data_IF_528081179191
#
_entry.id   IF_528081179191
#
_cell.length_a   1.000
_cell.length_b   1.000
_cell.length_c   1.000
_cell.angle_alpha   90.00
_cell.angle_beta   90.00
_cell.angle_gamma   90.00
#
_symmetry.space_group_name_H-M   'P 1'
#
loop_
_entity.id
_entity.type
_entity.pdbx_description
1 polymer ?
#
# COMPACT_ATOMS: atom_id res chain seq x y z
N UNK A 1 45.15 -26.64 29.26
CA UNK A 1 43.43 -26.63 28.13
C UNK A 1 43.47 -25.12 27.63
N UNK A 2 43.81 -25.42 26.40
CA UNK A 2 43.66 -24.63 25.46
C UNK A 2 41.94 -24.01 24.97
N UNK A 3 41.71 -22.35 25.60
CA UNK A 3 40.44 -21.69 25.23
C UNK A 3 39.78 -22.38 23.83
N UNK A 4 38.74 -22.91 23.84
CA UNK A 4 38.24 -23.52 22.29
C UNK A 4 37.27 -22.34 21.89
N UNK A 5 38.17 -21.56 20.89
CA UNK A 5 37.07 -20.40 20.32
C UNK A 5 35.72 -20.72 20.24
N UNK A 6 34.88 -20.42 20.62
CA UNK A 6 33.14 -20.59 20.93
C UNK A 6 33.15 -19.72 19.52
N UNK A 7 33.87 -18.94 18.75
CA UNK A 7 33.35 -17.96 17.52
C UNK A 7 33.39 -18.65 16.79
N UNK A 8 31.97 -18.53 15.66
CA UNK A 8 31.27 -19.74 14.72
C UNK A 8 31.45 -17.76 13.22
N UNK A 9 32.03 -18.32 12.39
CA UNK A 9 31.58 -17.51 10.93
C UNK A 9 31.05 -17.61 10.05
N UNK A 10 30.09 -16.90 9.73
CA UNK A 10 29.26 -17.23 8.80
C UNK A 10 29.66 -16.39 7.40
N UNK A 11 29.29 -16.48 6.14
CA UNK A 11 29.41 -15.57 4.79
C UNK A 11 28.26 -16.06 4.08
N UNK A 12 26.95 -14.91 4.45
CA UNK A 12 25.66 -14.96 4.16
C UNK A 12 26.01 -13.87 3.21
N UNK A 13 25.64 -13.98 1.71
CA UNK A 13 25.04 -13.68 0.95
C UNK A 13 26.41 -12.55 0.30
N UNK A 14 27.35 -12.80 0.97
CA UNK A 14 28.82 -11.72 0.97
C UNK A 14 29.00 -10.72 2.12
N UNK A 15 28.28 -11.09 3.09
CA UNK A 15 28.74 -10.28 4.42
C UNK A 15 28.96 -11.25 5.53
N UNK A 16 30.29 -11.02 5.95
CA UNK A 16 30.63 -11.66 7.12
C UNK A 16 29.42 -11.46 8.69
N UNK A 17 29.32 -12.60 9.35
CA UNK A 17 28.87 -12.42 10.98
C UNK A 17 29.74 -13.38 11.58
N UNK A 18 29.72 -13.07 13.13
CA UNK A 18 30.60 -14.24 13.77
C UNK A 18 29.33 -13.63 15.03
N UNK A 19 29.16 -15.08 15.38
CA UNK A 19 28.54 -15.75 16.91
C UNK A 19 28.64 -16.72 17.58
N UNK A 20 28.56 -17.14 18.56
CA UNK A 20 29.33 -17.89 19.46
C UNK A 20 28.29 -19.29 19.01
N UNK A 21 28.89 -20.62 19.42
CA UNK A 21 28.09 -21.97 19.22
C UNK A 21 26.92 -21.86 20.36
N UNK A 22 27.28 -21.22 21.76
CA UNK A 22 26.04 -21.17 22.65
C UNK A 22 24.36 -20.57 22.19
N UNK A 23 24.93 -19.28 20.82
CA UNK A 23 23.92 -18.52 20.68
C UNK A 23 23.41 -19.19 19.17
N UNK A 24 23.76 -20.48 18.73
CA UNK A 24 23.35 -21.27 17.42
C UNK A 24 22.13 -21.95 18.33
N UNK A 25 22.79 -22.78 19.44
CA UNK A 25 22.35 -24.10 20.62
C UNK A 25 21.00 -23.15 20.94
N UNK A 26 20.36 -22.12 20.37
CA UNK A 26 18.70 -21.36 21.13
C UNK A 26 18.06 -22.01 20.10
N UNK A 27 18.47 -21.98 18.52
CA UNK A 27 17.52 -22.48 17.39
C UNK A 27 17.23 -23.74 17.92
N UNK A 28 15.77 -24.07 17.23
CA UNK A 28 15.24 -25.35 17.45
C UNK A 28 16.02 -26.98 17.03
N UNK A 29 15.54 -27.93 17.20
CA UNK A 29 17.07 -28.98 17.07
C UNK A 29 16.57 -29.18 15.48
N UNK A 30 15.45 -29.25 15.12
CA UNK A 30 14.59 -29.24 13.98
C UNK A 30 15.36 -28.43 13.48
N UNK A 31 16.32 -27.33 13.59
CA UNK A 31 16.46 -26.50 12.47
C UNK A 31 17.59 -26.09 11.90
N UNK A 32 18.12 -25.67 10.29
CA UNK A 32 19.62 -25.45 9.98
C UNK A 32 20.63 -25.50 10.95
N UNK A 33 20.81 -24.75 12.35
CA UNK A 33 21.51 -24.72 13.16
C UNK A 33 21.62 -25.28 14.14
N UNK A 34 20.59 -26.14 14.28
CA UNK A 34 20.41 -27.36 15.38
C UNK A 34 20.89 -28.46 14.94
N UNK A 35 21.12 -28.96 13.13
CA UNK A 35 21.32 -29.87 12.31
C UNK A 35 23.28 -29.34 12.83
N UNK A 36 23.67 -28.00 13.31
CA UNK A 36 25.15 -27.63 13.31
C UNK A 36 25.56 -28.37 14.06
N UNK A 37 24.65 -28.73 15.24
CA UNK A 37 25.38 -29.19 16.67
C UNK A 37 25.22 -30.94 16.95
N UNK A 38 24.80 -31.55 15.68
CA UNK A 38 24.76 -33.05 15.88
C UNK A 38 25.49 -33.63 14.84
N UNK A 39 26.23 -34.90 15.76
CA UNK A 39 27.28 -35.53 15.21
C UNK A 39 27.16 -36.27 13.94
N UNK A 40 25.68 -36.48 13.42
CA UNK A 40 25.49 -37.09 12.85
C UNK A 40 25.69 -36.17 10.55
N UNK A 41 25.86 -35.36 11.50
CA UNK A 41 25.75 -34.25 10.22
C UNK A 41 27.38 -33.64 9.34
N UNK A 42 27.38 -34.54 8.00
CA UNK A 42 28.61 -34.52 7.35
C UNK A 42 28.44 -33.31 6.00
N UNK A 43 28.14 -32.06 6.95
CA UNK A 43 28.43 -30.79 6.16
C UNK A 43 29.99 -30.49 6.13
N UNK A 44 30.81 -30.48 5.30
CA UNK A 44 31.54 -30.68 4.54
C UNK A 44 32.74 -29.34 5.31
N UNK A 45 33.63 -29.81 6.02
CA UNK A 45 34.25 -28.45 6.57
C UNK A 45 34.58 -27.63 5.98
N UNK A 46 34.52 -26.11 6.35
CA UNK A 46 34.40 -24.83 5.88
C UNK A 46 35.48 -24.83 4.67
N UNK A 47 35.04 -24.63 3.91
CA UNK A 47 35.89 -24.36 2.42
C UNK A 47 37.19 -23.66 2.43
N UNK A 48 37.91 -22.97 3.84
CA UNK A 48 38.74 -22.88 3.50
C UNK A 48 39.36 -23.07 5.51
N UNK A 49 38.77 -24.01 6.20
CA UNK A 49 38.60 -23.87 7.60
C UNK A 49 38.35 -22.76 8.97
N UNK A 50 37.58 -21.80 8.01
CA UNK A 50 37.09 -20.69 8.56
C UNK A 50 35.59 -20.22 8.90
N UNK A 51 34.52 -20.41 8.06
CA UNK A 51 33.74 -20.15 7.54
C UNK A 51 32.79 -20.59 7.27
N UNK A 52 31.33 -20.43 7.62
CA UNK A 52 30.34 -20.92 6.65
C UNK A 52 29.25 -20.35 5.85
N UNK A 53 29.63 -20.80 4.89
CA UNK A 53 28.81 -19.65 3.44
C UNK A 53 27.54 -20.21 3.65
N UNK A 54 26.36 -19.34 3.96
CA UNK A 54 24.85 -19.35 3.43
C UNK A 54 24.75 -18.53 2.10
N UNK A 55 23.82 -19.03 1.10
CA UNK A 55 23.68 -17.99 -0.02
C UNK A 55 22.37 -17.76 0.17
N UNK A 56 22.39 -17.10 1.25
CA UNK A 56 20.70 -15.84 1.45
C UNK A 56 21.52 -14.71 1.69
N UNK A 57 20.15 -13.91 2.20
CA UNK A 57 20.62 -12.32 2.29
C UNK A 57 20.86 -12.29 3.43
N UNK A 58 21.60 -11.64 3.79
CA UNK A 58 22.46 -11.37 5.05
C UNK A 58 21.72 -10.06 6.36
N UNK A 59 20.71 -9.30 5.39
CA UNK A 59 20.15 -8.90 6.50
C UNK A 59 19.29 -9.47 7.37
N UNK A 60 18.66 -10.19 6.82
CA UNK A 60 17.53 -11.16 7.54
C UNK A 60 18.34 -12.34 8.32
N UNK A 61 19.57 -12.72 7.58
CA UNK A 61 20.03 -13.50 8.84
C UNK A 61 21.13 -12.65 9.97
N UNK A 62 20.77 -11.17 9.99
CA UNK A 62 21.11 -10.57 10.85
C UNK A 62 19.96 -10.27 11.85
N UNK A 63 18.85 -10.08 11.41
CA UNK A 63 17.55 -10.44 12.36
C UNK A 63 17.47 -11.85 12.73
N UNK A 64 16.98 -12.59 11.99
CA UNK A 64 17.15 -13.75 12.57
C UNK A 64 18.66 -14.21 13.76
N UNK A 65 19.48 -13.88 13.40
CA UNK A 65 20.95 -13.80 14.70
C UNK A 65 20.56 -13.21 15.75
N UNK A 66 20.12 -11.92 15.64
CA UNK A 66 19.23 -10.92 16.64
C UNK A 66 18.40 -11.85 17.53
N UNK A 67 17.34 -12.44 17.07
CA UNK A 67 16.47 -13.42 17.62
C UNK A 67 17.16 -14.54 18.44
N UNK A 68 18.10 -15.16 17.90
CA UNK A 68 18.82 -16.08 18.41
C UNK A 68 18.96 -15.64 19.49
N UNK A 69 20.09 -14.48 19.40
CA UNK A 69 20.90 -13.84 21.06
C UNK A 69 20.16 -13.41 21.82
N UNK A 70 19.03 -12.58 21.58
CA UNK A 70 18.22 -12.04 22.65
C UNK A 70 16.75 -12.77 23.09
N UNK A 71 16.49 -13.84 22.33
CA UNK A 71 14.86 -14.60 22.73
C UNK A 71 13.94 -13.67 21.63
N UNK A 72 13.99 -12.52 21.78
CA UNK A 72 13.00 -11.70 21.59
C UNK A 72 13.38 -11.18 19.79
N UNK A 73 12.41 -11.53 19.06
CA UNK A 73 12.66 -11.09 17.28
C UNK A 73 12.42 -9.01 17.03
N UNK A 74 13.72 -8.60 16.96
CA UNK A 74 13.72 -7.48 16.44
C UNK A 74 14.08 -7.48 15.13
N UNK A 75 13.40 -6.83 14.63
CA UNK A 75 13.20 -6.41 12.91
C UNK A 75 14.07 -5.24 12.68
N UNK A 76 15.32 -4.71 12.49
CA UNK A 76 15.73 -3.45 12.44
C UNK A 76 14.96 -2.81 11.35
N UNK A 77 14.09 -2.07 12.18
CA UNK A 77 13.95 -0.69 11.54
C UNK A 77 14.58 0.42 11.11
N UNK A 78 15.48 -0.22 10.08
CA UNK A 78 16.70 0.60 9.58
C UNK A 78 16.57 2.06 9.17
N UNK A 79 14.67 1.88 9.13
CA UNK A 79 14.12 3.29 7.96
C UNK A 79 13.17 4.02 9.00
N UNK A 80 13.52 5.39 8.85
CA UNK A 80 12.67 6.41 9.64
C UNK A 80 11.07 6.07 9.73
N UNK A 81 10.52 6.81 10.10
CA UNK A 81 8.84 6.99 10.18
C UNK A 81 8.61 7.17 8.62
N UNK A 82 7.72 6.32 8.19
CA UNK A 82 7.31 6.83 6.92
C UNK A 82 7.11 8.51 6.81
N UNK A 83 7.67 8.93 5.92
CA UNK A 83 7.71 10.36 5.18
C UNK A 83 7.42 10.88 4.03
N UNK A 84 6.52 11.28 3.07
CA UNK A 84 6.12 11.23 1.97
C UNK A 84 7.60 12.32 1.56
N UNK A 85 7.76 13.03 2.08
CA UNK A 85 9.25 14.20 1.60
C UNK A 85 10.33 13.66 1.94
N UNK A 86 10.45 12.81 2.34
CA UNK A 86 11.97 12.26 2.70
C UNK A 86 12.27 11.05 1.54
N UNK A 87 10.66 10.49 1.43
CA UNK A 87 11.00 9.72 0.23
C UNK A 87 12.06 9.52 -1.22
N UNK A 88 12.86 8.31 -0.77
CA UNK A 88 13.88 7.97 -2.12
C UNK A 88 13.40 6.69 -2.84
N UNK A 89 13.68 7.03 -3.65
CA UNK A 89 13.36 5.57 -5.09
C UNK A 89 14.74 4.43 -4.06
N UNK A 90 14.15 2.95 -3.70
CA UNK A 90 15.00 2.39 -3.27
C UNK A 90 15.16 1.50 -4.17
N UNK A 91 14.15 0.67 -5.06
CA UNK A 91 14.56 -0.53 -6.13
C UNK A 91 13.15 -0.12 -6.75
N UNK A 92 13.61 -1.31 -7.86
CA UNK A 92 12.52 -0.76 -9.24
C UNK A 92 12.56 -2.59 -9.11
N UNK A 93 11.42 -3.16 -9.73
CA UNK A 93 10.98 -4.75 -9.96
C UNK A 93 10.55 -4.21 -11.49
N UNK A 94 11.11 -5.06 -12.36
CA UNK A 94 10.91 -5.48 -13.56
C UNK A 94 9.96 -7.08 -13.66
N UNK A 95 8.59 -6.82 -13.72
CA UNK A 95 7.75 -8.13 -13.79
C UNK A 95 7.66 -8.50 -14.83
N UNK A 96 7.39 -10.13 -15.06
CA UNK A 96 7.74 -11.09 -15.87
C UNK A 96 5.69 -11.10 -16.93
N UNK A 97 5.08 -10.44 -16.50
CA UNK A 97 3.91 -10.61 -16.83
C UNK A 97 3.48 -10.27 -18.35
N UNK A 98 2.91 -10.95 -19.25
CA UNK A 98 2.85 -10.22 -20.61
C UNK A 98 1.48 -9.10 -21.07
N UNK A 99 0.78 -8.37 -19.41
CA UNK A 99 0.19 -7.89 -19.66
C UNK A 99 -0.27 -6.63 -18.74
N UNK A 100 -0.81 -5.84 -19.31
CA UNK A 100 -0.62 -4.28 -18.63
C UNK A 100 -1.28 -3.89 -17.17
N UNK A 101 0.07 -3.41 -16.60
CA UNK A 101 -0.26 -3.22 -15.09
C UNK A 101 -2.00 -2.78 -14.49
N UNK A 102 -2.47 -3.39 -13.34
CA UNK A 102 -4.13 -3.28 -13.32
C UNK A 102 -4.39 -2.87 -12.15
N UNK A 103 -3.20 -2.83 -10.98
CA UNK A 103 -3.35 -2.68 -9.89
C UNK A 103 -2.01 -3.43 -8.89
N UNK A 104 -1.64 -2.55 -8.07
CA UNK A 104 -0.62 -2.86 -7.09
C UNK A 104 -0.70 -2.52 -5.35
N UNK A 105 -0.85 -3.44 -4.69
CA UNK A 105 -1.49 -3.12 -3.16
C UNK A 105 -0.18 -3.72 -2.33
N UNK A 106 0.36 -2.53 -1.28
CA UNK A 106 1.00 -2.90 -0.22
C UNK A 106 0.56 -3.85 0.53
N UNK A 107 1.82 -4.99 0.89
CA UNK A 107 1.29 -5.67 1.81
C UNK A 107 1.41 -5.32 3.10
N UNK A 108 1.03 -5.71 4.30
CA UNK A 108 1.01 -5.72 5.54
C UNK A 108 2.72 -6.12 6.29
N UNK A 109 2.90 -6.92 6.01
CA UNK A 109 4.55 -7.29 5.60
C UNK A 109 5.61 -6.51 5.67
N UNK A 110 5.15 -5.51 4.56
CA UNK A 110 6.39 -4.75 3.70
C UNK A 110 6.61 -4.87 2.31
N UNK A 111 5.96 -6.25 1.87
CA UNK A 111 5.82 -6.52 0.59
C UNK A 111 4.90 -5.95 -0.39
N UNK A 112 4.49 -6.68 -1.31
CA UNK A 112 3.53 -6.04 -2.36
C UNK A 112 2.68 -7.24 -3.17
N UNK A 113 1.45 -7.00 -3.91
CA UNK A 113 0.88 -7.75 -4.94
C UNK A 113 0.56 -6.90 -5.74
N UNK A 114 0.92 -7.34 -7.14
CA UNK A 114 1.07 -6.67 -8.67
C UNK A 114 -0.07 -7.79 -9.42
N UNK A 115 -0.92 -7.02 -9.48
CA UNK A 115 -1.82 -7.61 -10.71
C UNK A 115 -1.82 -6.94 -12.32
N UNK A 116 -1.57 -7.75 -13.14
CA UNK A 116 -1.00 -7.92 -14.56
C UNK A 116 -2.44 -8.58 -15.53
N UNK A 117 -3.22 -7.93 -15.87
CA UNK A 117 -4.30 -8.72 -16.94
C UNK A 117 -4.84 -10.14 -16.15
N UNK A 118 -4.86 -11.05 -15.74
CA UNK A 118 -4.87 -12.24 -15.44
C UNK A 118 -4.11 -12.87 -14.38
N UNK A 119 -3.02 -12.25 -14.42
CA UNK A 119 -2.01 -12.91 -13.27
C UNK A 119 -1.70 -11.62 -11.94
N UNK A 120 -1.70 -12.94 -10.81
CA UNK A 120 -1.22 -11.56 -9.88
C UNK A 120 0.35 -12.41 -9.20
N UNK A 121 1.01 -11.52 -9.16
CA UNK A 121 2.81 -11.77 -8.87
C UNK A 121 2.76 -11.12 -6.92
N UNK A 122 2.69 -11.90 -6.06
CA UNK A 122 3.07 -11.97 -4.57
C UNK A 122 4.64 -11.42 -4.47
N UNK A 123 5.11 -10.74 -3.77
CA UNK A 123 6.37 -10.34 -3.68
C UNK A 123 6.66 -9.72 -1.92
N UNK A 124 7.43 -10.87 -1.25
CA UNK A 124 7.25 -10.42 0.14
C UNK A 124 8.21 -8.97 0.47
N UNK A 125 8.69 -8.85 1.90
CA UNK A 125 9.25 -7.51 2.02
C UNK A 125 10.74 -7.77 1.63
N UNK A 126 11.07 -8.45 1.07
CA UNK A 126 12.25 -8.50 0.73
C UNK A 126 12.60 -8.98 -1.24
N UNK A 127 11.29 -8.62 -1.47
CA UNK A 127 11.12 -8.26 -3.00
C UNK A 127 11.58 -9.72 -3.63
N UNK A 128 11.22 -10.69 -3.34
CA UNK A 128 11.04 -12.15 -3.39
C UNK A 128 10.07 -12.82 -3.91
N UNK A 129 9.80 -13.41 -4.99
CA UNK A 129 8.59 -13.45 -5.78
C UNK A 129 7.86 -14.59 -5.67
N UNK A 130 6.65 -15.25 -4.65
CA UNK A 130 6.43 -16.32 -4.16
C UNK A 130 5.28 -16.84 -5.35
N UNK A 131 5.00 -18.11 -5.76
CA UNK A 131 4.39 -18.24 -6.65
C UNK A 131 3.23 -17.85 -7.15
N UNK A 132 2.83 -17.00 -8.40
CA UNK A 132 1.77 -16.40 -9.39
C UNK A 132 0.62 -16.62 -9.04
N UNK A 133 -0.27 -16.02 -8.68
CA UNK A 133 -1.95 -16.75 -8.24
C UNK A 133 -2.66 -15.92 -9.78
N UNK A 134 -3.84 -16.84 -10.24
CA UNK A 134 -4.47 -16.36 -11.09
C UNK A 134 -5.57 -17.32 -10.69
N UNK A 135 -6.80 -16.88 -10.80
CA UNK A 135 -8.24 -17.19 -11.16
C UNK A 135 -9.41 -17.63 -12.30
N UNK A 136 -8.77 -18.66 -12.52
CA UNK A 136 -9.66 -19.15 -13.77
C UNK A 136 -9.25 -18.47 -14.84
N UNK A 137 -7.92 -17.90 -14.94
CA UNK A 137 -6.94 -16.84 -16.10
C UNK A 137 -8.26 -15.59 -16.44
N UNK A 138 -8.86 -14.83 -15.09
CA UNK A 138 -9.73 -14.28 -15.66
C UNK A 138 -9.26 -12.82 -15.48
N UNK A 139 -9.38 -11.98 -16.31
CA UNK A 139 -9.21 -10.28 -16.00
C UNK A 139 -9.44 -10.39 -14.94
N UNK A 140 -8.57 -10.02 -14.20
CA UNK A 140 -8.17 -8.98 -12.85
C UNK A 140 -8.99 -7.62 -12.94
N UNK A 141 -9.65 -7.26 -11.78
CA UNK A 141 -10.05 -6.00 -12.08
C UNK A 141 -9.22 -5.40 -10.76
N UNK A 142 -9.41 -5.70 -9.18
CA UNK A 142 -8.47 -5.41 -8.23
C UNK A 142 -7.91 -6.97 -7.69
N UNK A 143 -7.14 -6.04 -6.43
CA UNK A 143 -6.54 -6.83 -5.48
C UNK A 143 -6.23 -6.42 -4.14
N UNK A 144 -7.02 -7.27 -2.98
CA UNK A 144 -6.43 -6.92 -1.91
C UNK A 144 -5.93 -8.26 -0.83
N UNK A 145 -4.96 -7.49 0.43
CA UNK A 145 -4.80 -7.70 1.24
C UNK A 145 -5.64 -8.55 2.52
N UNK A 146 -6.25 -9.47 3.01
CA UNK A 146 -6.76 -10.29 3.84
C UNK A 146 -6.26 -9.97 5.31
N UNK A 147 -4.80 -10.18 4.95
CA UNK A 147 -4.00 -11.06 6.12
C UNK A 147 -2.66 -11.05 5.95
N UNK A 148 -1.83 -11.16 6.39
CA UNK A 148 -0.32 -11.63 5.45
C UNK A 148 -0.09 -12.72 4.68
N UNK A 149 -1.01 -13.50 5.41
CA UNK A 149 -1.06 -15.31 4.16
C UNK A 149 -1.97 -15.45 3.39
N UNK A 150 -2.82 -14.10 3.13
CA UNK A 150 -3.83 -14.07 1.94
C UNK A 150 -4.08 -12.85 1.14
N UNK A 151 -4.28 -13.52 0.03
CA UNK A 151 -4.80 -12.47 -0.92
C UNK A 151 -5.36 -12.58 -1.85
N UNK A 152 -6.58 -11.98 -1.68
CA UNK A 152 -8.06 -11.89 -2.71
C UNK A 152 -7.85 -11.29 -3.91
N UNK A 153 -8.92 -11.84 -4.59
CA UNK A 153 -8.58 -11.59 -6.28
C UNK A 153 -10.02 -10.75 -6.26
N UNK A 154 -10.10 -9.73 -6.83
CA UNK A 154 -11.36 -9.75 -7.44
C UNK A 154 -11.08 -9.62 -9.37
N UNK A 155 -12.27 -10.21 -10.13
CA UNK A 155 -11.96 -10.44 -11.88
C UNK A 155 -13.36 -10.58 -12.19
N UNK A 156 -13.44 -10.40 -13.65
CA UNK A 156 -14.01 -10.38 -14.46
C UNK A 156 -14.96 -11.87 -14.71
N UNK A 157 -16.30 -11.85 -14.44
CA UNK A 157 -16.98 -13.01 -15.37
C UNK A 157 -16.75 -13.32 -16.99
N UNK A 158 -16.82 -14.67 -16.85
CA UNK A 158 -16.44 -15.62 -17.75
C UNK A 158 -18.09 -16.12 -18.06
N UNK A 159 -17.89 -15.53 -19.83
CA UNK A 159 -19.12 -15.89 -20.14
C UNK A 159 -19.49 -17.37 -19.95
N UNK A 160 -20.62 -18.41 -19.81
CA UNK A 160 -21.02 -19.12 -20.16
C UNK A 160 -20.34 -20.68 -19.19
N UNK A 161 -20.16 -20.16 -18.19
CA UNK A 161 -19.22 -21.48 -17.07
C UNK A 161 -20.12 -20.88 -15.80
N UNK A 162 -20.46 -19.86 -15.22
CA UNK A 162 -20.78 -19.53 -14.02
C UNK A 162 -19.67 -19.10 -13.28
N UNK A 163 -18.04 -19.68 -13.49
CA UNK A 163 -17.25 -19.29 -12.84
C UNK A 163 -16.72 -17.85 -12.72
N UNK A 164 -16.99 -16.95 -11.82
CA UNK A 164 -16.68 -15.82 -11.63
C UNK A 164 -16.45 -15.42 -9.93
N UNK A 165 -16.20 -14.18 -9.61
CA UNK A 165 -16.30 -13.34 -8.61
C UNK A 165 -14.80 -13.25 -7.82
N UNK A 166 -15.14 -13.70 -7.19
CA UNK A 166 -13.51 -13.37 -5.97
C UNK A 166 -13.13 -15.01 -5.73
N UNK A 167 -11.22 -15.30 -5.66
CA UNK A 167 -10.71 -16.08 -4.82
C UNK A 167 -10.21 -15.33 -3.76
N UNK A 168 -10.19 -16.42 -2.82
CA UNK A 168 -9.20 -16.09 -1.92
C UNK A 168 -8.18 -16.96 -2.06
N UNK A 169 -6.42 -16.50 -1.91
CA UNK A 169 -5.36 -17.62 -2.45
C UNK A 169 -4.53 -17.71 -1.19
N UNK A 170 -3.43 -18.27 -0.77
CA UNK A 170 -2.46 -18.27 0.37
C UNK A 170 -1.18 -17.47 -0.82
N UNK A 171 -1.06 -16.14 0.12
CA UNK A 171 0.09 -15.32 -0.29
C UNK A 171 1.30 -16.41 -0.82
N UNK A 172 2.03 -17.36 0.50
CA UNK A 172 2.68 -18.45 0.28
C UNK A 172 3.10 -19.20 -1.06
N UNK A 173 1.95 -19.71 -1.18
CA UNK A 173 1.68 -20.98 -2.25
C UNK A 173 1.67 -21.26 -3.11
N UNK A 174 0.19 -20.25 -3.20
CA UNK A 174 -0.47 -19.99 -4.18
C UNK A 174 -1.87 -20.69 -4.74
N UNK A 175 -2.16 -21.14 -3.79
CA UNK A 175 -3.32 -22.46 -3.14
C UNK A 175 -4.35 -21.42 -3.67
N UNK A 176 -5.77 -21.41 -3.92
CA UNK A 176 -6.58 -21.37 -3.87
C UNK A 176 -7.27 -22.16 -2.47
N UNK A 177 -7.79 -21.16 -1.69
CA UNK A 177 -8.38 -21.87 -0.34
C UNK A 177 -9.82 -21.32 -0.39
N UNK A 178 -10.38 -20.18 -1.21
CA UNK A 178 -11.78 -20.21 -1.54
C UNK A 178 -12.37 -19.39 -2.50
N UNK A 179 -13.77 -19.67 -2.66
CA UNK A 179 -14.36 -18.75 -3.64
C UNK A 179 -15.35 -18.53 -3.51
N UNK A 180 -15.75 -16.83 -3.58
CA UNK A 180 -17.20 -16.08 -2.93
C UNK A 180 -17.99 -16.27 -4.02
N UNK A 181 -18.95 -16.39 -3.60
CA UNK A 181 -20.34 -16.32 -4.49
C UNK A 181 -20.83 -15.65 -4.34
N UNK A 182 -21.77 -14.74 -4.80
CA UNK A 182 -22.90 -13.73 -4.40
C UNK A 182 -24.48 -14.81 -4.82
N UNK A 183 -25.24 -14.60 -3.34
CA UNK A 183 -26.82 -15.07 -3.72
C UNK A 183 -27.32 -13.76 -3.74
N UNK A 184 -28.57 -13.75 -4.56
CA UNK A 184 -29.78 -12.54 -4.93
C UNK A 184 -30.92 -13.57 -5.57
N UNK A 185 -31.72 -13.52 -4.65
CA UNK A 185 -33.06 -14.01 -4.75
C UNK A 185 -32.78 -15.38 -4.93
N UNK A 186 -32.15 -15.98 -3.34
CA UNK A 186 -31.66 -17.13 -2.71
C UNK A 186 -31.37 -18.00 -4.46
N UNK A 187 -30.46 -17.58 -4.84
CA UNK A 187 -30.13 -18.68 -6.13
C UNK A 187 -28.42 -17.77 -6.07
N UNK A 188 -27.51 -18.87 -6.49
CA UNK A 188 -26.10 -18.42 -6.57
C UNK A 188 -26.27 -17.84 -8.03
N UNK A 189 -25.95 -16.37 -8.57
CA UNK A 189 -25.30 -16.11 -9.90
C UNK A 189 -23.99 -15.22 -9.57
N UNK A 190 -23.39 -15.46 -11.04
CA UNK A 190 -22.30 -15.21 -11.35
C UNK A 190 -22.45 -13.35 -11.31
N UNK A 191 -21.23 -13.01 -11.50
CA UNK A 191 -20.99 -11.29 -11.25
C UNK A 191 -19.68 -11.10 -11.63
N UNK A 192 -19.27 -10.32 -12.19
CA UNK A 192 -17.83 -9.93 -11.89
C UNK A 192 -17.80 -8.69 -10.76
N UNK A 193 -16.62 -9.17 -10.10
CA UNK A 193 -16.41 -8.49 -8.81
C UNK A 193 -15.31 -7.70 -9.01
N UNK A 194 -15.18 -5.92 -8.94
CA UNK A 194 -14.38 -5.08 -9.06
C UNK A 194 -13.88 -4.64 -7.65
N UNK A 195 -13.34 -3.15 -7.70
CA UNK A 195 -13.26 -2.63 -6.45
C UNK A 195 -13.28 -3.50 -4.80
N UNK A 196 -12.30 -3.39 -4.63
CA UNK A 196 -12.09 -4.19 -2.87
C UNK A 196 -12.34 -3.52 -1.94
N UNK A 197 -12.60 -3.50 -1.08
CA UNK A 197 -12.27 -2.90 0.67
C UNK A 197 -12.96 -3.41 2.02
N UNK A 198 -11.62 -3.89 3.23
CA UNK A 198 -11.62 -4.24 4.00
C UNK A 198 -12.06 -3.58 5.33
N UNK A 199 -12.34 -3.90 6.49
CA UNK A 199 -12.88 -3.50 7.29
C UNK A 199 -12.42 -4.09 8.47
N UNK A 200 -11.90 -3.58 9.71
CA UNK A 200 -11.80 -4.09 10.99
C UNK A 200 -12.37 -5.41 11.88
N UNK A 201 -13.38 -5.53 11.26
CA UNK A 201 -14.21 -6.59 12.05
C UNK A 201 -14.60 -7.48 10.76
N UNK A 202 -13.42 -7.98 10.11
CA UNK A 202 -13.01 -9.89 9.74
C UNK A 202 -14.66 -9.25 8.29
N UNK A 203 -14.71 -7.84 7.61
CA UNK A 203 -15.68 -7.80 6.64
C UNK A 203 -14.56 -7.37 5.50
N UNK A 204 -15.16 -8.13 3.99
CA UNK A 204 -14.91 -7.99 2.77
C UNK A 204 -16.16 -7.04 2.03
N UNK A 205 -15.86 -6.22 1.88
CA UNK A 205 -16.31 -5.50 0.67
C UNK A 205 -16.17 -5.87 -0.81
N UNK A 206 -17.25 -5.74 -1.65
CA UNK A 206 -16.58 -5.67 -3.22
C UNK A 206 -17.99 -5.62 -3.95
N UNK A 207 -17.40 -4.42 -5.03
CA UNK A 207 -18.38 -4.28 -6.52
C UNK A 207 -19.09 -5.30 -6.74
N UNK A 208 -20.04 -5.44 -6.74
CA UNK A 208 -20.21 -6.62 -7.81
C UNK A 208 -21.48 -6.07 -8.86
N UNK A 209 -20.54 -6.01 -10.21
CA UNK A 209 -21.72 -6.15 -11.61
C UNK A 209 -21.97 -7.41 -12.13
N UNK A 210 -23.22 -7.50 -12.53
CA UNK A 210 -24.04 -8.69 -13.33
C UNK A 210 -24.47 -8.58 -14.23
N UNK A 211 -25.35 -9.27 -14.75
CA UNK A 211 -25.60 -9.30 -16.98
C UNK A 211 -26.97 -8.03 -16.78
N UNK A 212 -28.16 -8.24 -15.75
CA UNK A 212 -29.07 -7.36 -15.93
C UNK A 212 -28.65 -5.52 -15.87
N UNK A 213 -27.48 -4.94 -15.53
CA UNK A 213 -27.60 -3.74 -14.62
C UNK A 213 -27.78 -4.23 -12.62
N UNK A 214 -27.64 -5.95 -12.54
CA UNK A 214 -28.65 -6.05 -10.88
C UNK A 214 -27.63 -6.38 -10.05
N UNK A 215 -26.59 -5.86 -9.63
CA UNK A 215 -25.61 -5.98 -8.58
C UNK A 215 -25.14 -4.28 -8.13
N UNK A 216 -24.31 -4.46 -6.27
CA UNK A 216 -24.39 -3.49 -5.90
C UNK A 216 -23.10 -3.79 -5.05
N UNK A 217 -22.98 -3.75 -3.53
CA UNK A 217 -22.30 -3.52 -2.75
C UNK A 217 -22.35 -5.37 -1.86
N UNK A 218 -21.48 -5.98 -2.21
CA UNK A 218 -21.58 -7.53 -1.71
C UNK A 218 -20.70 -7.23 -0.16
N UNK A 219 -20.81 -8.33 0.68
CA UNK A 219 -20.40 -8.43 2.28
C UNK A 219 -20.28 -9.67 2.60
N UNK A 220 -19.06 -10.10 2.71
CA UNK A 220 -18.72 -11.63 3.01
C UNK A 220 -17.75 -11.60 4.69
N UNK A 221 -18.04 -12.45 5.29
CA UNK A 221 -17.44 -12.19 6.19
C UNK A 221 -16.00 -13.47 6.08
N UNK A 222 -14.75 -12.44 6.36
CA UNK A 222 -13.45 -13.41 6.24
C UNK A 222 -12.92 -14.63 6.45
N UNK A 223 -13.49 -14.92 7.94
CA UNK A 223 -13.50 -16.11 8.54
C UNK A 223 -14.17 -17.38 7.97
N UNK A 224 -15.20 -17.05 7.64
CA UNK A 224 -16.61 -17.70 6.84
C UNK A 224 -16.45 -17.99 5.64
N UNK A 225 -15.88 -17.28 4.91
CA UNK A 225 -15.87 -16.99 3.46
C UNK A 225 -17.70 -16.84 3.07
N UNK A 226 -18.66 -16.66 4.11
CA UNK A 226 -20.07 -16.62 3.90
C UNK A 226 -20.23 -15.23 2.70
N UNK A 227 -21.20 -15.17 2.27
CA UNK A 227 -22.16 -14.10 1.97
C UNK A 227 -23.03 -13.50 3.40
N UNK A 228 -22.83 -12.39 3.95
CA UNK A 228 -23.45 -11.94 5.42
C UNK A 228 -24.29 -10.94 5.14
N UNK A 229 -23.86 -10.28 4.06
CA UNK A 229 -24.86 -9.23 3.59
C UNK A 229 -24.83 -8.49 2.20
N UNK A 230 -25.58 -7.77 1.83
CA UNK A 230 -25.74 -7.06 0.55
C UNK A 230 -26.39 -5.60 0.21
N UNK A 231 -25.68 -4.23 -0.28
CA UNK A 231 -26.63 -3.48 -0.44
C UNK A 231 -26.67 -3.12 -1.65
N UNK A 232 -28.01 -3.66 -1.95
CA UNK A 232 -29.12 -2.91 -3.73
C UNK A 232 -28.44 -1.88 -4.22
N UNK A 233 -28.29 -2.01 -5.29
CA UNK A 233 -28.26 -0.48 -5.83
C UNK A 233 -29.41 -0.27 -5.62
N UNK A 234 -29.86 1.58 -5.78
CA UNK A 234 -30.46 2.68 -6.02
C UNK A 234 -30.82 2.54 -7.19
N UNK A 235 -31.91 2.91 -7.92
CA UNK A 235 -31.99 3.54 -9.51
C UNK A 235 -31.19 5.08 -10.04
N UNK A 236 -30.39 4.43 -10.97
CA UNK A 236 -29.77 5.71 -11.07
C UNK A 236 -28.18 5.74 -10.52
N UNK A 237 -27.72 4.47 -9.54
CA UNK A 237 -26.80 4.64 -9.23
C UNK A 237 -25.97 3.42 -10.07
N UNK A 238 -24.34 3.44 -9.76
CA UNK A 238 -23.94 2.34 -10.56
C UNK A 238 -23.25 1.70 -9.74
N UNK A 239 -23.54 1.21 -8.54
CA UNK A 239 -22.35 0.45 -7.28
C UNK A 239 -21.88 -0.68 -7.52
N UNK A 240 -22.70 -1.44 -8.23
CA UNK A 240 -21.81 -2.64 -9.12
C UNK A 240 -20.95 -2.37 -9.86
N UNK A 241 -20.43 -1.11 -10.45
CA UNK A 241 -19.66 -0.71 -11.05
C UNK A 241 -18.23 0.51 -10.62
N UNK A 242 -18.48 0.65 -9.06
CA UNK A 242 -17.78 1.10 -7.96
C UNK A 242 -16.38 1.08 -8.79
N UNK A 243 -15.58 1.72 -9.18
CA UNK A 243 -13.87 2.30 -9.61
C UNK A 243 -12.66 2.05 -8.00
N UNK A 244 -13.79 2.43 -6.52
CA UNK A 244 -13.19 2.49 -5.54
C UNK A 244 -14.02 2.48 -4.59
N UNK A 245 -13.44 1.29 -4.09
CA UNK A 245 -14.01 1.50 -2.10
C UNK A 245 -13.31 1.79 -1.16
N UNK A 246 -13.53 2.56 0.18
CA UNK A 246 -12.84 2.71 1.15
C UNK A 246 -13.79 2.94 2.15
N UNK A 247 -13.60 1.85 3.54
CA UNK A 247 -14.25 1.75 4.69
C UNK A 247 -13.78 2.96 5.54
N UNK A 248 -14.60 3.40 6.25
CA UNK A 248 -14.46 4.69 7.03
C UNK A 248 -14.45 4.30 8.48
N UNK A 249 -13.53 4.36 9.50
CA UNK A 249 -13.91 3.48 10.97
C UNK A 249 -14.62 4.40 11.72
N UNK A 250 -14.38 5.91 11.73
CA UNK A 250 -14.51 7.00 12.44
C UNK A 250 -15.97 6.99 12.06
N UNK A 251 -17.15 6.75 11.03
CA UNK A 251 -18.21 7.02 10.73
C UNK A 251 -18.70 5.42 10.29
N UNK A 252 -18.08 4.23 10.39
CA UNK A 252 -18.62 2.93 10.27
C UNK A 252 -19.25 3.17 9.15
N UNK A 253 -18.73 3.55 7.92
CA UNK A 253 -19.34 3.89 6.68
C UNK A 253 -18.45 3.45 5.43
N UNK A 254 -19.08 2.90 4.44
CA UNK A 254 -18.72 2.72 3.19
C UNK A 254 -18.82 3.85 2.39
N UNK A 255 -17.28 4.01 1.75
CA UNK A 255 -17.60 5.16 0.61
C UNK A 255 -17.58 4.20 -0.75
N UNK A 256 -18.36 4.69 -1.79
CA UNK A 256 -18.33 4.25 -2.89
C UNK A 256 -18.31 4.79 -3.80
N UNK A 257 -16.97 4.65 -5.10
CA UNK A 257 -16.50 6.12 -6.28
C UNK A 257 -16.55 5.55 -7.40
N UNK A 258 -17.80 5.82 -8.07
CA UNK A 258 -18.02 5.27 -9.20
C UNK A 258 -17.85 6.78 -10.65
N UNK A 259 -16.60 6.33 -11.53
CA UNK A 259 -15.79 7.84 -11.80
C UNK A 259 -15.45 7.49 -13.15
N UNK A 260 -15.44 8.35 -13.79
CA UNK A 260 -15.45 9.07 -15.15
C UNK A 260 -13.94 8.48 -15.21
N UNK A 261 -13.74 7.55 -16.66
CA UNK A 261 -14.36 7.26 -17.86
C UNK A 261 -15.44 6.08 -17.80
N UNK A 262 -15.30 5.19 -16.85
CA UNK A 262 -16.22 3.99 -16.50
C UNK A 262 -17.36 4.39 -16.67
N UNK A 263 -17.99 5.67 -15.83
CA UNK A 263 -19.21 6.05 -16.64
C UNK A 263 -19.02 7.59 -16.96
N UNK A 264 -20.24 8.02 -17.27
CA UNK A 264 -20.28 9.01 -17.99
C UNK A 264 -20.70 10.21 -17.17
N UNK A 265 -20.96 10.18 -15.92
CA UNK A 265 -21.48 11.22 -14.69
C UNK A 265 -20.75 10.29 -13.97
N UNK A 266 -19.89 10.68 -12.92
CA UNK A 266 -19.58 10.37 -11.72
C UNK A 266 -20.33 10.75 -10.25
N UNK A 267 -20.31 9.90 -9.28
CA UNK A 267 -21.25 8.84 -8.20
C UNK A 267 -20.07 8.79 -7.31
N UNK A 268 -20.35 9.34 -6.09
CA UNK A 268 -19.45 9.69 -4.45
C UNK A 268 -20.68 9.27 -3.58
N UNK A 269 -20.97 8.26 -2.76
CA UNK A 269 -21.73 7.83 -1.76
C UNK A 269 -20.89 6.94 -0.83
N UNK A 270 -21.67 7.66 0.66
CA UNK A 270 -21.38 6.95 1.89
C UNK A 270 -22.67 6.03 2.28
N UNK A 271 -22.25 4.70 2.31
CA UNK A 271 -22.99 3.88 2.47
C UNK A 271 -23.10 3.13 4.34
N UNK A 272 -24.52 3.34 4.52
CA UNK A 272 -24.34 2.81 6.16
C UNK A 272 -25.31 1.22 5.75
N UNK A 273 -24.55 0.56 6.16
CA UNK A 273 -25.42 -0.92 6.14
C UNK A 273 -26.04 -1.18 7.28
N UNK A 274 -25.86 -0.82 8.25
CA UNK A 274 -26.76 -0.78 9.64
C UNK A 274 -28.22 -0.08 9.51
N UNK A 275 -28.07 0.73 8.69
CA UNK A 275 -29.34 1.64 8.28
C UNK A 275 -29.74 1.19 7.01
N UNK A 276 -29.24 0.67 5.93
CA UNK A 276 -29.41 0.15 5.15
C UNK A 276 -29.88 1.09 4.16
N UNK A 277 -28.97 2.40 4.20
CA UNK A 277 -29.42 3.70 3.50
C UNK A 277 -27.94 4.50 3.35
N UNK A 278 -28.30 5.13 1.90
CA UNK A 278 -26.99 6.23 1.71
C UNK A 278 -27.31 7.62 2.68
N UNK A 279 -26.12 7.55 3.18
CA UNK A 279 -26.11 8.59 4.00
C UNK A 279 -25.83 9.88 4.16
N UNK A 280 -24.55 10.04 2.62
CA UNK A 280 -24.23 11.05 1.94
C UNK A 280 -24.09 10.59 0.25
N UNK A 281 -24.19 12.00 -0.41
CA UNK A 281 -24.05 11.51 -1.54
C UNK A 281 -23.76 12.67 -2.40
N UNK A 282 -23.14 12.60 -3.36
CA UNK A 282 -22.17 13.27 -4.58
C UNK A 282 -22.59 13.13 -6.05
N UNK A 283 -22.95 13.65 -7.16
CA UNK A 283 -22.66 13.41 -8.59
C UNK A 283 -22.18 14.82 -9.51
N UNK A 284 -22.03 14.92 -10.28
CA UNK A 284 -21.36 15.89 -11.51
C UNK A 284 -22.59 16.00 -12.22
N UNK A 285 -23.69 14.73 -12.26
CA UNK A 285 -24.76 15.47 -13.08
C UNK A 285 -25.68 16.51 -12.71
N UNK A 286 -25.53 17.33 -14.18
CA UNK A 286 -26.70 18.75 -14.18
C UNK A 286 -25.79 19.59 -13.39
N UNK A 287 -24.36 19.61 -13.28
CA UNK A 287 -23.54 20.56 -13.39
C UNK A 287 -23.54 21.60 -14.36
N UNK A 288 -23.67 22.76 -14.01
CA UNK A 288 -23.39 23.62 -15.53
C UNK A 288 -22.39 23.03 -16.49
N UNK A 289 -22.39 23.02 -17.66
CA UNK A 289 -21.02 23.10 -18.62
C UNK A 289 -20.50 24.41 -18.27
N UNK A 290 -19.60 24.79 -17.67
CA UNK A 290 -18.43 25.72 -17.53
C UNK A 290 -17.50 25.51 -18.25
N UNK A 291 -16.51 26.48 -18.91
CA UNK A 291 -15.34 26.51 -20.05
C UNK A 291 -14.34 25.52 -19.30
N UNK A 292 -14.49 25.37 -17.99
CA UNK A 292 -13.15 24.40 -17.36
C UNK A 292 -13.61 23.49 -16.46
N UNK A 293 -14.24 22.44 -18.02
CA UNK A 293 -14.66 21.31 -17.19
C UNK A 293 -13.85 20.22 -16.69
N UNK A 294 -14.31 20.28 -14.94
CA UNK A 294 -13.07 19.65 -14.44
C UNK A 294 -13.82 18.30 -13.61
N UNK A 295 -13.40 17.13 -14.36
CA UNK A 295 -14.26 15.35 -13.70
C UNK A 295 -13.16 15.44 -12.98
N UNK A 296 -13.83 14.25 -11.68
CA UNK A 296 -13.38 14.14 -10.75
C UNK A 296 -12.79 12.59 -11.50
N UNK A 297 -11.53 12.02 -11.37
CA UNK A 297 -10.78 10.48 -11.62
C UNK A 297 -10.38 9.58 -10.93
N UNK A 298 -10.45 10.28 -9.77
CA UNK A 298 -10.59 9.59 -8.11
C UNK A 298 -11.20 10.40 -6.66
N UNK A 299 -10.94 9.70 -6.36
CA UNK A 299 -11.72 9.84 -4.76
C UNK A 299 -11.13 9.59 -3.46
N UNK A 300 -11.14 10.27 -2.61
CA UNK A 300 -10.69 9.72 -1.42
C UNK A 300 -11.05 10.32 0.21
N UNK A 301 -12.13 9.39 0.92
CA UNK A 301 -12.27 10.20 1.78
C UNK A 301 -11.22 10.57 2.85
N UNK A 302 -11.47 11.57 3.88
CA UNK A 302 -10.60 12.18 4.77
C UNK A 302 -11.08 12.23 5.85
N UNK A 303 -11.57 11.45 6.42
CA UNK A 303 -12.54 11.25 8.01
C UNK A 303 -11.85 12.44 9.22
N UNK A 304 -11.02 12.91 9.26
CA UNK A 304 -10.21 14.12 10.22
C UNK A 304 -10.35 15.37 9.78
N UNK A 305 -10.88 15.12 8.45
CA UNK A 305 -11.13 16.84 7.96
C UNK A 305 -12.56 16.41 7.50
N UNK A 306 -13.35 15.71 7.53
CA UNK A 306 -15.11 15.85 7.26
C UNK A 306 -14.81 16.27 5.22
N UNK A 307 -14.34 15.61 4.55
CA UNK A 307 -14.05 16.54 3.88
C UNK A 307 -13.72 14.57 2.72
N UNK A 308 -14.21 14.61 1.11
CA UNK A 308 -13.66 14.01 0.29
C UNK A 308 -12.90 14.78 -0.87
N UNK A 309 -12.00 14.38 -0.89
CA UNK A 309 -10.48 14.90 -1.93
C UNK A 309 -11.10 13.92 -3.34
N UNK A 310 -10.97 14.69 -4.32
CA UNK A 310 -11.05 14.52 -5.61
C UNK A 310 -10.17 14.89 -6.43
N UNK A 311 -9.66 14.37 -7.44
CA UNK A 311 -8.52 14.60 -8.50
C UNK A 311 -8.87 15.11 -10.23
N UNK A 312 -8.89 15.56 -10.58
CA UNK A 312 -9.12 16.03 -12.17
C UNK A 312 -8.35 15.55 -13.18
N UNK A 313 -8.38 15.18 -14.32
CA UNK A 313 -7.16 14.87 -15.10
C UNK A 313 -5.90 16.44 -15.53
N UNK A 314 -6.25 16.81 -14.87
CA UNK A 314 -5.12 17.75 -14.83
C UNK A 314 -3.90 18.23 -13.47
N UNK A 315 -4.23 16.65 -12.49
CA UNK A 315 -3.49 16.63 -11.58
C UNK A 315 -4.19 17.85 -10.15
N UNK A 316 -5.58 18.73 -10.69
CA UNK A 316 -6.00 19.89 -9.61
C UNK A 316 -6.85 19.00 -8.57
N UNK A 317 -6.69 18.72 -7.30
CA UNK A 317 -7.87 18.55 -6.14
C UNK A 317 -8.41 19.64 -6.06
N UNK A 318 -9.70 18.97 -5.71
CA UNK A 318 -10.91 19.21 -5.77
C UNK A 318 -11.31 19.13 -4.12
N UNK A 319 -11.84 19.58 -3.48
CA UNK A 319 -12.61 18.87 -1.65
C UNK A 319 -14.06 19.53 -1.57
N UNK A 320 -14.72 18.12 -1.19
CA UNK A 320 -16.24 18.27 -1.31
C UNK A 320 -16.50 18.06 0.47
N UNK A 321 -17.10 19.08 0.84
CA UNK A 321 -17.12 19.13 2.64
C UNK A 321 -18.50 18.03 3.15
N UNK A 322 -18.58 17.05 3.62
CA UNK A 322 -19.21 16.01 4.10
C UNK A 322 -20.50 16.76 4.52
N UNK A 323 -20.01 18.08 5.88
CA UNK A 323 -21.16 18.06 6.64
C UNK A 323 -22.22 19.50 5.84
N UNK A 324 -21.85 19.47 4.34
CA UNK A 324 -22.13 20.95 3.67
C UNK A 324 -23.28 19.96 2.91
N UNK A 325 -24.62 20.14 2.67
CA UNK A 325 -25.86 19.80 1.83
C UNK A 325 -25.42 20.82 0.80
N UNK A 326 -24.33 20.93 -0.08
CA UNK A 326 -23.96 21.41 -0.91
C UNK A 326 -22.81 20.53 -2.44
N UNK A 327 -23.32 20.34 -3.50
CA UNK A 327 -22.99 19.36 -4.15
C UNK A 327 -21.86 19.78 -5.09
N UNK A 328 -21.79 20.95 -4.80
CA UNK A 328 -20.05 21.75 -5.73
C UNK A 328 -18.54 21.28 -4.94
N UNK A 329 -18.00 20.45 -6.05
CA UNK A 329 -16.47 20.80 -5.61
C UNK A 329 -15.89 22.10 -5.62
N UNK A 330 -15.17 22.12 -4.84
CA UNK A 330 -14.53 23.20 -4.43
C UNK A 330 -13.17 22.70 -4.77
N UNK A 331 -12.26 23.26 -6.08
CA UNK A 331 -11.67 23.31 -6.50
C UNK A 331 -10.26 24.03 -6.00
N UNK A 332 -8.93 23.58 -5.50
CA UNK A 332 -8.26 24.31 -5.26
C UNK A 332 -7.23 25.20 -6.19
N UNK A 333 -6.90 26.49 -6.02
CA UNK A 333 -6.09 27.24 -7.24
C UNK A 333 -4.54 26.62 -6.73
N UNK A 334 -4.07 26.00 -5.65
CA UNK A 334 -2.78 25.58 -5.22
C UNK A 334 -2.03 24.24 -5.71
N UNK A 335 -3.23 23.54 -6.42
CA UNK A 335 -2.98 22.09 -7.35
C UNK A 335 -2.82 22.60 -8.65
N UNK A 336 -3.01 23.42 -9.15
CA UNK A 336 -2.77 23.58 -10.56
C UNK A 336 -1.55 23.63 -11.15
N UNK A 337 -1.07 22.46 -11.42
CA UNK A 337 0.28 21.81 -11.67
C UNK A 337 0.65 21.69 -13.38
N UNK A 338 -0.93 21.42 -13.77
CA UNK A 338 -0.79 21.52 -15.51
C UNK A 338 -1.61 22.42 -15.90
N UNK A 339 -1.15 23.01 -17.08
CA UNK A 339 -1.94 23.81 -18.57
C UNK A 339 -1.82 23.60 -19.75
N UNK A 340 -1.26 21.77 -19.82
CA UNK A 340 -1.22 21.62 -21.43
C UNK A 340 -1.96 20.35 -21.43
N UNK A 341 -1.96 19.90 -23.27
CA UNK A 341 -2.87 18.88 -23.62
C UNK A 341 -2.25 17.42 -22.90
N UNK A 342 -3.08 16.83 -22.47
CA UNK A 342 -2.82 15.31 -21.65
C UNK A 342 -1.99 14.56 -23.21
N UNK A 343 -1.07 13.82 -22.63
CA UNK A 343 -0.71 12.83 -23.61
C UNK A 343 -2.04 11.69 -24.25
N UNK A 344 -2.00 11.30 -25.31
CA UNK A 344 -2.62 10.66 -26.00
C UNK A 344 -3.12 9.06 -25.52
N UNK A 345 -2.39 8.53 -24.52
CA UNK A 345 -2.63 7.46 -23.39
C UNK A 345 -2.18 7.71 -21.77
N UNK A 346 -3.49 8.06 -21.35
CA UNK A 346 -3.19 8.23 -19.94
C UNK A 346 -3.47 7.49 -18.77
N UNK A 347 -3.09 6.84 -18.28
CA UNK A 347 -3.29 6.64 -16.70
C UNK A 347 -4.24 8.27 -16.11
N UNK A 348 -4.85 7.31 -15.34
CA UNK A 348 -5.83 8.59 -15.02
C UNK A 348 -5.15 8.80 -13.40
N UNK A 349 -4.96 9.89 -12.62
CA UNK A 349 -4.52 10.20 -11.38
C UNK A 349 -5.00 9.45 -10.29
N UNK A 350 -4.56 8.60 -9.65
CA UNK A 350 -4.62 7.73 -8.20
C UNK A 350 -4.66 8.88 -7.17
N UNK A 351 -5.11 8.60 -6.15
CA UNK A 351 -5.48 9.02 -4.58
C UNK A 351 -4.97 8.16 -3.65
N UNK A 352 -3.83 8.58 -2.54
CA UNK A 352 -4.01 7.85 -1.21
C UNK A 352 -3.81 8.91 -0.35
N UNK A 353 -3.93 8.28 0.95
CA UNK A 353 -4.27 9.61 2.34
C UNK A 353 -3.07 8.21 2.82
N UNK A 354 -1.90 8.82 3.34
CA UNK A 354 -1.28 8.16 4.18
C UNK A 354 -0.80 9.02 5.50
N UNK A 355 -0.55 8.38 7.00
CA UNK A 355 -0.05 9.49 7.97
C UNK A 355 -0.47 10.87 8.17
N UNK A 356 -1.71 11.34 7.76
CA UNK A 356 -2.17 13.14 7.28
C UNK A 356 -1.49 13.28 6.40
N UNK A 357 -0.90 12.86 5.27
CA UNK A 357 -0.13 13.22 4.02
C UNK A 357 -1.03 12.69 2.41
N UNK A 358 -1.35 13.04 1.39
CA UNK A 358 -2.11 13.41 0.60
C UNK A 358 -1.44 13.08 -0.77
N UNK A 359 -1.25 11.80 -1.36
CA UNK A 359 -0.61 11.41 -2.42
C UNK A 359 -1.45 11.35 -4.00
N UNK A 360 -1.50 12.01 -4.92
CA UNK A 360 -1.83 11.75 -5.76
C UNK A 360 -0.74 11.36 -7.01
N UNK A 361 -0.92 10.40 -7.71
CA UNK A 361 -0.03 9.84 -8.99
C UNK A 361 -0.24 10.78 -10.20
N UNK A 362 0.27 10.89 -11.21
CA UNK A 362 0.09 11.63 -12.37
C UNK A 362 1.21 11.94 -13.73
N UNK A 363 1.35 11.46 -14.50
CA UNK A 363 2.06 10.80 -15.61
C UNK A 363 3.25 9.69 -14.83
N UNK A 364 4.11 9.90 -14.29
CA UNK A 364 5.21 9.37 -14.21
C UNK A 364 5.75 10.34 -12.84
N UNK A 365 4.78 10.07 -11.95
CA UNK A 365 4.98 10.88 -10.77
C UNK A 365 4.00 11.00 -9.74
N UNK A 366 4.48 10.98 -8.40
CA UNK A 366 3.38 11.04 -7.52
C UNK A 366 4.06 12.43 -6.17
N UNK A 367 3.01 13.19 -6.61
CA UNK A 367 2.95 14.32 -5.91
C UNK A 367 2.58 14.17 -4.25
N UNK A 368 3.25 14.56 -3.21
CA UNK A 368 2.92 14.89 -1.86
C UNK A 368 2.38 16.24 -1.42
N UNK A 369 1.16 16.31 -0.54
CA UNK A 369 0.18 17.12 0.12
C UNK A 369 0.51 16.86 0.92
N UNK A 370 0.73 18.73 1.92
CA UNK A 370 0.72 18.73 3.32
C UNK A 370 0.44 19.92 4.13
N UNK A 371 -0.42 19.28 5.16
CA UNK A 371 -0.10 20.73 5.85
C UNK A 371 -2.46 21.27 5.42
N UNK A 372 -2.82 22.10 6.34
CA UNK A 372 -4.01 22.36 6.55
C UNK A 372 -4.86 22.58 4.80
N UNK A 373 -3.83 22.91 4.46
CA UNK A 373 -4.22 24.11 3.17
C UNK A 373 -3.69 23.10 1.60
N UNK A 374 -3.12 21.82 1.85
CA UNK A 374 -2.92 20.36 1.35
C UNK A 374 -1.80 21.49 0.13
N UNK A 375 -1.13 21.79 0.49
CA UNK A 375 0.41 21.91 -0.42
C UNK A 375 0.95 21.28 -0.49
N UNK A 376 1.31 21.65 -1.62
CA UNK A 376 2.24 20.93 -2.39
C UNK A 376 3.49 20.84 -1.96
N UNK A 377 4.24 19.39 -1.25
CA UNK A 377 5.48 19.95 -0.71
C UNK A 377 6.73 19.02 -1.33
N UNK A 378 6.57 17.73 -1.54
CA UNK A 378 7.28 16.79 -2.93
C UNK A 378 7.10 16.50 -3.72
N UNK A 379 7.85 15.71 -4.67
CA UNK A 379 7.08 15.17 -5.87
C UNK A 379 7.93 14.06 -6.19
N UNK A 380 7.83 12.97 -5.89
CA UNK A 380 8.38 11.80 -6.59
C UNK A 380 8.56 11.59 -7.71
N UNK A 381 9.29 11.40 -8.03
CA UNK A 381 9.85 11.35 -9.86
C UNK A 381 10.52 10.39 -10.59
N UNK A 382 10.64 9.49 -11.66
CA UNK A 382 11.41 9.01 -12.60
C UNK A 382 10.93 8.78 -13.62
N UNK A 383 11.69 8.68 -14.79
CA UNK A 383 11.70 8.52 -16.24
C UNK A 383 11.66 7.59 -16.51
N UNK A 384 11.85 6.47 -16.22
CA UNK A 384 11.55 4.64 -16.53
C UNK A 384 9.77 4.21 -16.38
N UNK A 385 9.96 3.63 -17.28
CA UNK A 385 8.32 2.73 -16.80
C UNK A 385 7.00 3.33 -17.60
N UNK A 386 7.14 4.82 -17.95
CA UNK A 386 6.14 5.15 -18.22
C UNK A 386 4.92 6.16 -17.05
N UNK A 387 3.51 5.96 -17.64
CA UNK A 387 2.68 7.11 -16.67
C UNK A 387 2.48 5.57 -15.50
N UNK A 388 2.04 6.44 -14.39
CA UNK A 388 1.92 5.63 -13.20
C UNK A 388 0.40 4.87 -13.33
N UNK A 389 -0.46 3.47 -13.45
CA UNK A 389 -1.93 2.98 -13.66
C UNK A 389 -2.18 3.32 -11.73
N UNK A 390 -1.27 2.51 -10.82
CA UNK A 390 -1.61 2.63 -9.77
C UNK A 390 -0.63 2.61 -8.73
N UNK A 391 -1.16 3.21 -7.27
CA UNK A 391 0.13 3.18 -6.32
C UNK A 391 -0.60 2.67 -4.87
N UNK A 392 0.52 2.08 -3.96
CA UNK A 392 -0.25 1.77 -2.50
C UNK A 392 0.52 2.07 -1.60
N UNK A 393 0.59 2.39 -1.08
CA UNK A 393 1.97 3.16 0.55
C UNK A 393 1.10 1.92 1.69
N UNK A 394 2.08 1.35 2.06
CA UNK A 394 1.62 0.27 3.04
C UNK A 394 3.08 0.08 3.95
N UNK A 395 2.65 -0.19 5.53
CA UNK A 395 3.73 0.05 6.38
C UNK A 395 5.04 1.56 6.30
N UNK A 396 6.15 0.92 5.94
CA UNK A 396 6.95 2.20 5.47
C UNK A 396 7.54 2.35 3.69
N UNK A 397 6.66 1.71 3.16
CA UNK A 397 7.03 1.95 1.49
C UNK A 397 5.80 2.36 0.70
N UNK A 398 6.11 3.04 -0.45
CA UNK A 398 5.48 3.19 -1.22
C UNK A 398 5.66 2.72 -2.58
N UNK A 399 4.43 2.14 -3.31
CA UNK A 399 4.89 1.29 -4.32
C UNK A 399 4.11 1.66 -5.50
N UNK A 400 4.53 2.02 -6.50
CA UNK A 400 4.14 2.86 -7.52
C UNK A 400 4.63 1.59 -9.07
N UNK A 401 2.99 1.66 -9.56
CA UNK A 401 2.62 0.51 -10.73
C UNK A 401 2.82 1.07 -12.00
N UNK A 402 3.56 0.80 -12.88
CA UNK A 402 4.04 1.96 -13.89
C UNK A 402 3.29 0.97 -15.18
N UNK A 403 2.44 1.65 -16.07
CA UNK A 403 1.99 0.92 -17.53
C UNK A 403 2.99 0.46 -18.53
N UNK A 404 3.95 1.28 -18.66
CA UNK A 404 5.07 0.40 -19.72
C UNK A 404 5.82 -0.76 -18.95
N UNK A 405 6.44 -1.71 -19.64
CA UNK A 405 7.64 -2.34 -19.33
C UNK A 405 7.41 -3.28 -17.96
N UNK A 406 5.88 -3.42 -17.37
CA UNK A 406 5.62 -4.59 -16.33
C UNK A 406 6.81 -3.86 -15.08
N UNK A 407 6.95 -2.50 -14.54
CA UNK A 407 7.96 -2.41 -13.75
C UNK A 407 6.88 -1.34 -12.59
N UNK A 408 7.32 -1.69 -11.58
CA UNK A 408 6.68 -1.10 -10.37
C UNK A 408 8.38 -0.74 -9.55
N UNK A 409 8.23 0.61 -8.58
CA UNK A 409 9.38 1.18 -8.38
C UNK A 409 8.57 1.38 -6.50
N UNK A 410 9.41 0.98 -5.81
CA UNK A 410 9.50 0.96 -4.46
C UNK A 410 10.23 2.27 -3.54
N UNK A 411 9.94 3.10 -3.18
CA UNK A 411 9.97 4.50 -2.73
C UNK A 411 10.01 4.38 -1.18
N UNK A 412 11.45 4.77 -0.35
CA UNK A 412 11.40 4.14 1.42
C UNK A 412 12.14 6.17 2.15
N UNK A 413 11.47 5.87 3.55
CA UNK A 413 12.08 6.91 4.08
C UNK A 413 13.51 6.28 4.25
N UNK A 414 14.98 7.27 3.75
CA UNK A 414 16.14 6.71 4.10
C UNK A 414 16.18 7.05 6.18
N UNK A 415 17.18 5.73 6.62
CA UNK A 415 17.04 6.41 8.49
C UNK A 415 17.63 7.75 8.08
N UNK A 416 16.70 8.53 9.61
CA UNK A 416 17.47 9.61 10.31
C UNK A 416 19.09 9.34 10.47
N UNK A 417 20.40 9.92 9.94
CA UNK A 417 21.23 10.13 10.38
C UNK A 417 21.70 9.68 12.25
N UNK A 418 22.65 9.14 12.09
CA UNK A 418 22.65 8.75 13.87
C UNK A 418 23.43 9.87 14.50
N UNK A 419 23.84 11.32 13.93
CA UNK A 419 24.25 12.16 14.45
C UNK A 419 22.90 13.20 15.09
N UNK A 420 21.59 12.98 15.00
CA UNK A 420 20.99 14.33 15.00
C UNK A 420 19.84 13.69 16.12
N UNK A 421 19.72 12.28 16.42
CA UNK A 421 18.66 11.74 17.51
C UNK A 421 19.33 12.44 18.81
N UNK A 422 19.90 13.14 19.12
CA UNK A 422 20.65 13.94 20.35
C UNK A 422 20.22 14.72 20.75
N UNK A 423 18.89 15.75 20.49
CA UNK A 423 18.33 17.59 20.50
C UNK A 423 17.09 17.11 20.68
N UNK A 424 16.10 16.42 20.59
CA UNK A 424 15.16 16.34 21.24
C UNK A 424 14.47 15.38 22.19
N UNK A 425 15.08 16.10 23.59
CA UNK A 425 15.25 15.68 24.82
C UNK A 425 13.50 16.07 24.75
N UNK A 426 12.22 15.56 25.46
CA UNK A 426 11.23 16.07 25.86
C UNK A 426 11.57 17.19 27.50
N UNK A 427 11.33 18.35 26.85
CA UNK A 427 11.03 19.24 27.91
C UNK A 427 9.55 19.32 28.79
N UNK A 428 9.30 19.17 29.90
CA UNK A 428 8.05 19.15 30.61
C UNK A 428 8.57 20.18 31.40
N UNK A 429 7.80 21.44 31.31
CA UNK A 429 8.05 22.98 32.02
C UNK A 429 7.42 22.26 33.28
N UNK A 430 8.55 23.02 34.16
CA UNK A 430 7.84 23.32 35.64
C UNK A 430 7.82 24.24 35.98
N UNK A 431 6.43 24.63 36.48
CA UNK A 431 6.04 25.92 36.96
C UNK A 431 6.96 26.44 37.99
N UNK A 432 7.10 27.84 36.99
CA UNK A 432 8.03 29.19 38.33
C UNK A 432 7.25 29.69 37.67
N UNK A 433 6.79 31.09 38.92
CA UNK A 433 5.99 31.90 39.34
C UNK A 433 6.93 32.75 39.27
N UNK A 434 5.98 33.49 38.54
CA UNK A 434 6.72 35.45 38.98
C UNK A 434 7.63 35.95 37.86
N UNK A 435 7.23 37.21 37.26
CA UNK A 435 7.72 38.33 36.54
C UNK A 435 8.42 38.28 35.52
N UNK A 436 7.75 39.19 34.58
CA UNK A 436 8.06 40.30 33.46
C UNK A 436 9.20 40.01 32.51
N UNK A 437 9.51 39.97 31.72
CA UNK A 437 9.75 40.64 30.09
C UNK A 437 11.34 40.66 29.87
N UNK A 438 11.97 39.75 28.85
CA UNK A 438 13.09 40.29 27.81
C UNK A 438 12.71 39.40 26.65
N UNK A 439 12.53 39.90 25.47
CA UNK A 439 13.30 39.57 24.60
C UNK A 439 14.31 38.86 24.16
N UNK A 440 15.12 37.88 23.57
CA UNK A 440 15.85 37.36 23.20
C UNK A 440 16.01 37.54 22.44
N UNK A 441 16.81 37.98 21.29
CA UNK A 441 17.51 37.56 19.90
C UNK A 441 18.57 37.06 19.98
N UNK A 442 18.60 35.43 18.99
CA UNK A 442 19.49 34.81 18.94
C UNK A 442 20.71 35.28 17.64
N UNK A 443 21.72 35.62 17.84
CA UNK A 443 22.59 35.59 17.06
C UNK A 443 23.20 34.49 16.62
N UNK A 444 23.32 33.55 15.48
CA UNK A 444 24.16 33.01 14.80
C UNK A 444 25.58 33.29 14.24
N UNK A 445 26.26 32.97 15.31
CA UNK A 445 28.15 33.44 14.98
C UNK A 445 28.58 32.10 14.27
N UNK A 446 28.76 31.87 13.07
CA UNK A 446 29.56 31.63 12.44
C UNK A 446 31.20 31.46 13.16
N UNK A 447 31.83 30.02 13.35
CA UNK A 447 33.49 29.60 13.03
C UNK A 447 33.24 28.38 12.60
N UNK A 448 34.15 28.45 10.98
CA UNK A 448 35.09 28.10 10.78
C UNK A 448 35.79 26.73 10.35
N UNK A 449 35.90 26.95 9.24
CA UNK A 449 36.47 25.63 8.31
C UNK A 449 37.88 26.41 9.07
N UNK A 450 38.74 25.04 8.92
CA UNK A 450 40.31 25.59 7.92
C UNK A 450 40.30 23.99 7.24
N UNK A 451 41.15 24.31 5.99
CA UNK A 451 42.06 23.81 4.98
C UNK A 451 42.85 22.41 5.53
N UNK A 452 42.90 21.63 4.83
CA UNK A 452 44.20 20.93 3.66
C UNK A 452 45.54 20.48 4.55
N UNK A 453 45.85 19.70 4.93
CA UNK A 453 47.28 19.03 4.55
C UNK A 453 47.63 18.52 3.72
N UNK A 454 48.49 17.69 3.38
CA UNK A 454 49.16 16.53 2.40
C UNK A 454 50.28 16.32 3.54
N UNK A 455 50.18 14.93 3.43
CA UNK A 455 51.21 13.57 3.17
C UNK A 455 50.91 12.09 2.64
#
# INVERSE_FOLDING_TARGET
>A
MGIQNDIVKFNVGGRIFQTTATTLANADRDSFFGALFDDNWDLKQPINGREFFIDRNPDCFAVLLDLLRTGDLYIPSNRGPFDGNRLKLSKSVTGRAPGDGTAIRAGPDGGCCVAHGSMVHVFDWMLEEHPPLNLDYQRVNDIGWVNAESVLISACERLGRGDSGMGLFSSYTGDLRYKFNVVHDNQIKSYTAGALCFSPDYKIFASCKGRSNEYGIGVWDQVTGKQIDFFYETPGWSLGEADKLQWLNGTTSLLVATLFPRKDNCYISLLDFRQKSTVWSWSDFGAPLTVDEKRARDAIAMEDCNSVCVVNEYEDLGFIDLRISGRSVRWSSRSRLMKGKMPDEPCYPKLALHNGQLFSSMNDSISVFCGPDWVLTSRLRRSYGGSICDFSIGGDRLFALHSEANVFDIWETPPTPKGLAGVYGTWTPRPAGGRQGQLVQVVLEDRGTPSRWLD
#
